data_IF_984372210551
#
_entry.id   IF_984372210551
#
_cell.length_a   1.000
_cell.length_b   1.000
_cell.length_c   1.000
_cell.angle_alpha   90.00
_cell.angle_beta   90.00
_cell.angle_gamma   90.00
#
_symmetry.space_group_name_H-M   'P 1'
#
loop_
_entity.id
_entity.type
_entity.pdbx_description
1 polymer ?
#
# COMPACT_ATOMS: atom_id res chain seq x y z
N UNK A 1 -0.95 -22.43 -13.45
CA UNK A 1 -1.00 -21.76 -12.20
C UNK A 1 0.93 -21.73 -11.53
N UNK A 2 0.82 -20.52 -11.77
CA UNK A 2 2.33 -19.35 -11.83
C UNK A 2 2.76 -19.72 -10.19
N UNK A 3 4.04 -19.23 -10.00
CA UNK A 3 4.63 -19.17 -9.09
C UNK A 3 4.00 -18.18 -7.77
N UNK A 4 3.62 -17.93 -6.54
CA UNK A 4 2.92 -17.34 -5.88
C UNK A 4 4.25 -16.26 -5.30
N UNK A 5 5.31 -16.59 -5.47
CA UNK A 5 6.25 -14.91 -5.08
C UNK A 5 6.33 -14.45 -6.13
N UNK A 6 5.93 -12.67 -5.94
CA UNK A 6 6.32 -11.44 -6.82
C UNK A 6 7.16 -11.27 -7.85
N UNK A 7 7.00 -11.03 -9.15
CA UNK A 7 7.43 -11.10 -10.39
C UNK A 7 7.97 -12.48 -10.95
N UNK A 8 7.71 -13.68 -10.37
CA UNK A 8 8.10 -15.21 -11.08
C UNK A 8 7.08 -15.48 -12.20
N UNK A 9 7.50 -15.04 -13.25
CA UNK A 9 6.95 -15.79 -14.49
C UNK A 9 7.15 -17.34 -14.50
N UNK A 10 7.96 -18.15 -13.83
CA UNK A 10 8.04 -19.64 -13.70
C UNK A 10 6.75 -20.37 -13.13
N UNK A 11 6.30 -21.33 -13.84
CA UNK A 11 5.52 -22.21 -13.30
C UNK A 11 5.29 -22.96 -12.21
N UNK A 12 4.57 -23.20 -11.19
CA UNK A 12 4.98 -23.92 -9.87
C UNK A 12 4.78 -25.15 -10.28
N UNK A 13 5.73 -25.65 -8.87
CA UNK A 13 5.98 -27.27 -9.27
C UNK A 13 5.41 -28.18 -8.34
N UNK A 14 5.21 -27.24 -6.87
CA UNK A 14 4.41 -27.26 -5.41
C UNK A 14 4.62 -26.23 -4.13
N UNK A 15 3.41 -26.81 -3.66
CA UNK A 15 3.43 -25.74 -2.88
C UNK A 15 3.06 -23.88 -3.30
N UNK A 16 2.71 -23.86 -4.44
CA UNK A 16 2.31 -22.51 -5.05
C UNK A 16 3.60 -21.83 -5.24
N UNK A 17 4.88 -22.68 -5.16
CA UNK A 17 6.15 -22.41 -5.77
C UNK A 17 6.80 -22.80 -7.21
N UNK A 18 7.15 -21.98 -7.93
CA UNK A 18 8.41 -22.82 -9.06
C UNK A 18 9.11 -23.73 -8.02
N UNK A 19 10.04 -24.14 -8.85
CA UNK A 19 11.13 -25.55 -8.55
C UNK A 19 12.18 -24.44 -7.70
N UNK A 20 12.74 -23.37 -8.05
CA UNK A 20 13.61 -22.83 -7.35
C UNK A 20 13.53 -21.93 -5.81
N UNK A 21 12.13 -21.55 -6.15
CA UNK A 21 11.59 -20.65 -4.63
C UNK A 21 11.22 -22.30 -3.98
N UNK A 22 10.86 -23.38 -4.24
CA UNK A 22 10.81 -24.35 -3.62
C UNK A 22 12.10 -25.23 -2.80
N UNK A 23 12.99 -24.75 -4.05
CA UNK A 23 14.01 -25.67 -3.40
C UNK A 23 14.94 -24.14 -2.43
N UNK A 24 15.04 -22.99 -2.57
CA UNK A 24 15.19 -22.10 -1.91
C UNK A 24 14.49 -22.19 0.22
N UNK A 25 13.10 -22.71 0.01
CA UNK A 25 12.41 -22.81 1.35
C UNK A 25 12.40 -24.48 1.68
N UNK A 26 13.13 -25.24 0.78
CA UNK A 26 13.70 -26.47 0.96
C UNK A 26 15.24 -26.36 2.09
N UNK A 27 16.02 -25.88 1.25
CA UNK A 27 17.56 -25.86 1.86
C UNK A 27 17.37 -24.44 2.71
N UNK A 28 17.10 -23.08 2.80
CA UNK A 28 17.32 -22.63 3.97
C UNK A 28 16.39 -22.18 4.80
N UNK A 29 15.03 -22.77 4.67
CA UNK A 29 13.83 -22.40 5.34
C UNK A 29 13.85 -20.88 4.81
N UNK A 30 14.03 -19.83 4.02
CA UNK A 30 13.66 -18.36 3.57
C UNK A 30 13.45 -18.60 2.15
N UNK A 31 12.93 -18.01 1.62
CA UNK A 31 12.42 -17.46 -0.06
C UNK A 31 12.94 -16.12 -0.39
N UNK A 32 13.95 -16.19 -0.94
CA UNK A 32 14.49 -14.69 -1.84
C UNK A 32 13.08 -14.58 -2.71
N UNK A 33 12.33 -13.34 -1.73
CA UNK A 33 11.22 -12.24 -2.41
C UNK A 33 12.33 -11.41 -3.54
N UNK A 34 13.05 -11.19 -3.74
CA UNK A 34 14.01 -10.51 -4.55
C UNK A 34 14.10 -11.57 -5.92
N UNK A 35 14.19 -12.30 -5.49
CA UNK A 35 15.15 -13.36 -6.40
C UNK A 35 14.35 -13.55 -7.88
N UNK A 36 13.13 -13.06 -8.56
CA UNK A 36 12.87 -12.71 -9.57
C UNK A 36 12.69 -11.40 -10.47
N UNK A 37 13.62 -10.79 -10.94
CA UNK A 37 13.45 -9.66 -11.35
C UNK A 37 12.60 -10.27 -13.25
N UNK A 38 12.12 -9.59 -13.73
CA UNK A 38 11.84 -9.23 -14.98
C UNK A 38 12.56 -8.27 -15.47
N UNK A 39 12.78 -8.63 -17.07
CA UNK A 39 13.67 -7.47 -17.76
C UNK A 39 13.32 -7.36 -19.02
N UNK A 40 13.03 -6.70 -20.02
CA UNK A 40 12.95 -7.43 -21.71
C UNK A 40 14.60 -6.83 -22.27
N UNK A 41 14.66 -7.99 -22.89
CA UNK A 41 15.84 -8.23 -23.67
C UNK A 41 15.78 -7.13 -25.03
N UNK A 42 17.47 -6.45 -24.75
CA UNK A 42 17.71 -5.21 -25.16
C UNK A 42 17.55 -5.62 -27.18
N UNK A 43 17.88 -6.75 -27.31
CA UNK A 43 17.72 -7.41 -28.55
C UNK A 43 16.38 -7.32 -28.94
N UNK A 44 15.61 -8.55 -28.68
CA UNK A 44 14.10 -9.21 -29.16
C UNK A 44 13.24 -8.63 -28.47
N UNK A 45 12.92 -7.56 -27.12
CA UNK A 45 12.14 -7.43 -26.63
C UNK A 45 11.37 -8.29 -25.85
N UNK A 46 12.12 -9.36 -25.76
CA UNK A 46 11.21 -10.71 -24.97
C UNK A 46 11.35 -10.37 -23.93
N UNK A 47 10.41 -10.25 -23.09
CA UNK A 47 10.26 -10.42 -21.37
C UNK A 47 11.03 -11.60 -21.27
N UNK A 48 12.16 -11.28 -19.71
CA UNK A 48 12.95 -12.71 -19.57
C UNK A 48 13.05 -12.16 -18.33
N UNK A 49 12.92 -13.24 -17.03
CA UNK A 49 13.61 -13.56 -15.66
C UNK A 49 15.01 -13.44 -15.90
N UNK A 50 15.21 -12.30 -14.68
CA UNK A 50 16.94 -12.56 -14.92
C UNK A 50 16.95 -12.30 -13.26
N UNK A 51 18.32 -12.89 -12.52
CA UNK A 51 18.39 -14.08 -12.05
C UNK A 51 20.07 -12.95 -11.51
N UNK A 52 20.61 -12.30 -12.30
CA UNK A 52 21.39 -11.43 -12.12
C UNK A 52 20.96 -10.18 -12.31
N UNK A 53 21.64 -8.94 -11.82
CA UNK A 53 21.07 -7.37 -12.03
C UNK A 53 21.73 -7.03 -13.73
N UNK A 54 22.71 -7.27 -13.91
CA UNK A 54 23.68 -6.96 -15.02
C UNK A 54 23.53 -7.82 -16.45
N UNK A 55 22.74 -9.11 -16.05
CA UNK A 55 21.67 -9.63 -17.28
C UNK A 55 20.78 -8.86 -18.18
N UNK A 56 21.07 -8.73 -19.11
CA UNK A 56 20.80 -8.42 -20.61
C UNK A 56 20.18 -9.29 -21.52
N UNK A 57 19.98 -9.92 -21.84
CA UNK A 57 20.03 -10.44 -23.01
C UNK A 57 19.28 -11.64 -22.97
N UNK A 58 18.12 -12.38 -23.68
CA UNK A 58 17.73 -13.52 -22.86
C UNK A 58 18.64 -14.68 -23.63
N UNK A 59 19.14 -14.53 -24.60
CA UNK A 59 20.29 -15.70 -24.88
C UNK A 59 21.55 -15.25 -25.61
N UNK A 60 22.86 -16.07 -25.82
CA UNK A 60 23.56 -15.29 -26.26
C UNK A 60 23.82 -14.87 -27.51
N UNK A 61 23.00 -15.91 -28.60
CA UNK A 61 22.91 -15.40 -29.67
C UNK A 61 21.92 -13.47 -29.87
N UNK A 62 21.23 -12.89 -28.86
CA UNK A 62 20.92 -12.13 -28.87
C UNK A 62 22.01 -11.04 -28.53
N UNK A 63 22.84 -11.34 -27.41
CA UNK A 63 23.82 -10.88 -27.39
C UNK A 63 24.82 -10.42 -28.41
N UNK A 64 25.02 -11.46 -29.48
CA UNK A 64 26.11 -11.35 -30.41
C UNK A 64 25.24 -10.65 -31.72
N UNK A 65 24.18 -10.44 -31.72
CA UNK A 65 23.78 -9.86 -32.72
C UNK A 65 23.21 -8.12 -32.45
N UNK A 66 23.48 -8.04 -30.94
CA UNK A 66 23.56 -6.78 -30.12
C UNK A 66 24.34 -5.50 -30.88
N UNK A 67 25.59 -6.62 -30.26
CA UNK A 67 27.06 -5.93 -30.48
C UNK A 67 27.44 -5.71 -31.98
N UNK A 68 26.70 -6.82 -32.65
CA UNK A 68 27.07 -6.02 -34.58
C UNK A 68 26.40 -4.96 -34.80
N UNK A 69 25.04 -4.81 -34.48
CA UNK A 69 24.44 -3.73 -34.56
C UNK A 69 25.00 -2.28 -33.85
N UNK A 70 25.44 -2.87 -32.79
CA UNK A 70 25.97 -1.58 -31.97
C UNK A 70 27.16 -0.84 -32.76
N UNK A 71 28.49 -1.92 -33.04
CA UNK A 71 29.30 -1.50 -33.43
C UNK A 71 29.00 -1.29 -34.90
N UNK A 72 27.83 -1.46 -35.56
CA UNK A 72 27.38 -0.65 -37.35
C UNK A 72 26.51 0.47 -36.93
N UNK A 73 26.57 1.09 -35.21
CA UNK A 73 25.08 2.05 -34.93
C UNK A 73 24.03 2.35 -35.32
N UNK A 74 23.64 0.64 -35.47
CA UNK A 74 22.11 0.36 -35.79
C UNK A 74 21.94 -0.38 -34.48
N UNK A 75 22.11 0.04 -33.55
CA UNK A 75 21.90 -0.98 -31.93
C UNK A 75 19.94 -0.60 -31.93
N UNK A 76 19.02 -1.35 -31.23
CA UNK A 76 17.79 -1.22 -30.69
C UNK A 76 17.93 0.13 -29.74
N UNK A 77 17.64 0.77 -29.79
CA UNK A 77 16.98 1.66 -28.77
C UNK A 77 16.10 1.22 -27.87
N UNK A 78 16.24 0.64 -26.90
CA UNK A 78 15.16 0.15 -25.54
C UNK A 78 16.14 0.47 -24.53
N UNK A 79 15.17 1.73 -23.74
CA UNK A 79 15.41 1.54 -22.26
C UNK A 79 15.68 0.65 -21.68
N UNK A 80 16.62 0.34 -20.86
CA UNK A 80 16.54 -0.20 -19.59
C UNK A 80 15.22 0.12 -18.42
N UNK A 81 14.09 -0.24 -19.08
CA UNK A 81 13.22 0.13 -18.08
C UNK A 81 13.37 -0.66 -16.74
N UNK A 82 13.38 0.10 -15.06
CA UNK A 82 14.00 0.05 -14.15
C UNK A 82 13.55 -1.69 -13.98
N UNK A 83 14.48 -2.42 -12.82
CA UNK A 83 14.16 -3.66 -12.12
C UNK A 83 12.71 -3.92 -11.91
N UNK A 84 11.57 -3.86 -12.22
CA UNK A 84 10.25 -3.92 -11.63
C UNK A 84 10.24 -4.77 -10.98
N UNK A 85 10.31 -5.15 -9.53
CA UNK A 85 9.86 -5.85 -8.54
C UNK A 85 8.59 -5.01 -8.52
N UNK A 86 7.50 -5.72 -8.97
CA UNK A 86 6.13 -5.64 -8.81
C UNK A 86 6.35 -5.14 -7.25
N UNK A 87 5.90 -4.83 -6.79
CA UNK A 87 5.56 -5.22 -5.07
C UNK A 87 4.54 -6.02 -5.27
N UNK A 88 4.37 -7.54 -4.37
CA UNK A 88 2.96 -8.17 -4.37
C UNK A 88 1.96 -7.35 -3.91
N UNK A 89 0.70 -7.71 -4.54
CA UNK A 89 -0.82 -7.15 -3.62
C UNK A 89 -0.84 -8.23 -2.92
N UNK A 90 -0.32 -8.72 -1.67
CA UNK A 90 -0.63 -9.50 -1.18
C UNK A 90 0.80 -9.36 0.27
N UNK A 91 0.49 -8.12 1.29
CA UNK A 91 0.55 -8.83 2.20
C UNK A 91 0.29 -9.39 2.95
N UNK A 92 0.85 -11.29 3.35
CA UNK A 92 0.39 -11.79 4.29
C UNK A 92 0.29 -11.26 5.60
N UNK A 93 -0.15 -10.03 6.10
CA UNK A 93 -0.41 -9.90 6.97
C UNK A 93 -1.69 -9.20 7.08
N UNK A 94 -2.82 -10.45 7.09
CA UNK A 94 -4.21 -9.77 7.87
C UNK A 94 -4.17 -8.48 7.73
N UNK A 95 -4.87 -7.90 6.37
CA UNK A 95 -5.21 -6.50 6.46
C UNK A 95 -5.99 -6.36 4.59
N UNK A 96 -6.31 -7.12 4.20
CA UNK A 96 -7.59 -7.01 3.44
C UNK A 96 -9.03 -6.34 4.68
N UNK A 97 -8.73 -4.92 5.13
CA UNK A 97 -9.96 -4.35 5.03
C UNK A 97 -9.70 -3.55 3.82
N UNK A 98 -10.57 -4.40 2.99
CA UNK A 98 -11.28 -3.45 1.57
C UNK A 98 -10.99 -1.99 1.85
N UNK A 99 -10.34 -1.45 1.13
CA UNK A 99 -10.62 0.44 0.77
C UNK A 99 -12.29 0.12 0.39
N UNK A 100 -13.06 -0.49 0.83
CA UNK A 100 -14.78 -0.25 0.77
C UNK A 100 -15.17 0.92 1.15
N UNK A 101 -15.36 1.96 0.79
CA UNK A 101 -15.89 3.37 0.96
C UNK A 101 -15.07 4.48 1.74
N UNK A 102 -13.63 4.62 1.56
CA UNK A 102 -13.79 6.14 1.93
C UNK A 102 -14.79 6.92 1.70
N UNK A 103 -15.79 7.54 2.27
CA UNK A 103 -17.09 8.40 1.98
C UNK A 103 -16.30 9.61 2.56
N UNK A 104 -15.73 10.08 1.79
CA UNK A 104 -15.31 11.55 2.00
C UNK A 104 -16.47 12.62 1.95
N UNK A 105 -16.53 12.63 3.54
CA UNK A 105 -17.06 14.11 4.48
C UNK A 105 -16.29 15.21 4.50
N UNK A 106 -16.83 16.02 4.54
CA UNK A 106 -16.24 17.50 4.96
C UNK A 106 -16.48 17.83 6.80
N UNK A 107 -15.80 19.16 6.95
CA UNK A 107 -16.33 18.98 8.20
C UNK A 107 -17.39 19.31 8.69
N UNK A 108 -18.42 20.50 7.90
CA UNK A 108 -19.53 20.49 7.49
C UNK A 108 -20.64 19.30 7.89
N UNK A 109 -20.45 18.53 7.10
CA UNK A 109 -21.14 16.76 7.00
C UNK A 109 -21.61 16.71 8.12
N UNK A 110 -20.63 16.56 9.38
CA UNK A 110 -19.89 15.97 10.49
C UNK A 110 -20.66 16.87 11.48
N UNK A 111 -20.47 18.21 11.31
CA UNK A 111 -21.43 19.01 12.45
C UNK A 111 -23.13 18.41 11.77
N UNK A 112 -23.00 18.69 10.70
CA UNK A 112 -25.11 18.28 10.43
C UNK A 112 -25.13 16.49 10.94
N UNK A 113 -24.66 15.99 10.93
CA UNK A 113 -24.86 14.48 11.69
C UNK A 113 -24.57 14.27 13.25
N UNK A 114 -24.17 15.51 14.04
CA UNK A 114 -24.11 15.39 15.29
C UNK A 114 -24.80 16.76 15.97
N UNK A 115 -24.76 16.49 17.40
CA UNK A 115 -25.85 17.48 18.25
C UNK A 115 -25.19 18.92 17.98
N UNK A 116 -24.07 19.32 17.02
CA UNK A 116 -23.51 20.50 16.58
C UNK A 116 -22.43 21.30 17.99
N UNK A 117 -22.31 20.66 19.34
CA UNK A 117 -21.88 20.28 20.29
C UNK A 117 -20.19 19.86 20.37
N UNK A 118 -19.12 20.32 20.58
CA UNK A 118 -17.91 20.28 20.71
C UNK A 118 -17.29 19.23 21.91
N UNK A 119 -17.17 17.86 21.44
CA UNK A 119 -16.39 16.53 21.99
C UNK A 119 -15.40 16.72 22.98
N UNK A 120 -14.73 17.67 22.36
CA UNK A 120 -13.80 18.36 24.17
C UNK A 120 -13.98 18.88 25.29
N UNK A 121 -14.97 20.33 24.75
CA UNK A 121 -14.98 21.11 25.56
C UNK A 121 -16.78 21.63 25.96
N UNK A 122 -17.72 20.95 25.12
CA UNK A 122 -18.94 20.48 25.49
C UNK A 122 -19.49 21.67 24.89
N UNK A 123 -18.79 22.81 24.58
CA UNK A 123 -19.78 24.19 23.64
C UNK A 123 -20.69 23.70 22.39
N UNK A 124 -21.40 24.41 22.19
CA UNK A 124 -21.26 24.89 20.17
C UNK A 124 -20.93 25.07 19.70
N UNK A 125 -20.50 24.54 18.71
CA UNK A 125 -19.80 24.56 17.47
C UNK A 125 -20.48 25.29 16.55
N UNK A 126 -19.91 26.81 15.95
CA UNK A 126 -20.82 27.83 14.92
C UNK A 126 -20.15 27.38 13.55
N UNK A 127 -20.91 27.19 12.43
CA UNK A 127 -20.39 27.11 11.03
C UNK A 127 -19.58 28.77 10.79
N UNK A 128 -18.60 29.07 11.45
CA UNK A 128 -18.37 30.55 11.11
C UNK A 128 -16.49 30.01 10.35
N UNK A 129 -15.79 28.91 10.39
CA UNK A 129 -14.74 28.49 9.67
C UNK A 129 -13.78 28.23 10.55
N UNK A 130 -14.35 27.81 11.84
CA UNK A 130 -13.60 27.42 13.00
C UNK A 130 -13.67 26.08 13.40
N UNK A 131 -14.37 25.52 12.34
CA UNK A 131 -14.73 23.92 12.90
C UNK A 131 -13.74 23.25 12.41
N UNK A 132 -13.26 22.30 13.22
CA UNK A 132 -12.87 21.23 13.01
C UNK A 132 -13.34 19.65 13.51
N UNK A 133 -12.56 18.71 13.58
CA UNK A 133 -13.00 17.70 13.87
C UNK A 133 -12.06 15.80 14.10
N UNK A 134 -12.22 15.46 15.06
CA UNK A 134 -11.76 14.44 14.78
C UNK A 134 -12.05 12.93 15.27
N UNK A 135 -11.22 11.59 15.26
CA UNK A 135 -11.51 10.73 15.23
C UNK A 135 -12.07 10.03 16.63
N UNK A 136 -13.45 9.58 16.87
CA UNK A 136 -13.34 9.05 18.58
C UNK A 136 -12.98 7.75 18.59
N UNK A 137 -12.61 6.95 17.98
CA UNK A 137 -11.53 5.64 18.21
C UNK A 137 -11.22 6.22 16.91
N UNK A 138 -9.30 6.37 17.43
CA UNK A 138 -8.31 6.54 16.17
C UNK A 138 -8.50 5.64 15.54
N UNK A 139 -7.85 5.54 13.80
CA UNK A 139 -8.16 4.42 12.92
C UNK A 139 -6.93 3.63 13.18
N UNK A 140 -5.93 3.59 13.83
CA UNK A 140 -4.76 3.27 14.13
C UNK A 140 -5.26 1.98 15.17
N UNK A 141 -6.42 2.56 16.26
CA UNK A 141 -7.07 1.66 17.38
C UNK A 141 -8.36 0.88 17.38
N UNK A 142 -8.09 0.92 15.60
CA UNK A 142 -9.17 0.25 15.49
C UNK A 142 -10.76 0.44 14.71
N UNK A 143 -10.25 1.81 14.82
CA UNK A 143 -11.34 2.79 14.48
C UNK A 143 -12.14 2.47 12.93
N UNK A 144 -12.99 2.71 12.71
CA UNK A 144 -13.74 2.38 10.95
C UNK A 144 -13.65 4.09 10.65
N UNK A 145 -13.43 4.32 9.35
CA UNK A 145 -13.76 5.58 8.68
C UNK A 145 -14.79 6.12 8.09
N UNK A 146 -15.60 6.08 8.86
CA UNK A 146 -17.57 6.24 8.71
C UNK A 146 -17.52 7.58 9.64
N UNK A 147 -18.99 8.13 9.17
CA UNK A 147 -19.12 9.80 9.89
C UNK A 147 -19.68 9.45 11.56
N UNK A 148 -20.40 8.35 11.66
CA UNK A 148 -20.68 8.00 13.19
C UNK A 148 -19.06 7.59 13.76
N UNK A 149 -17.73 7.33 13.61
CA UNK A 149 -17.04 7.36 14.08
C UNK A 149 -16.11 9.14 14.28
N UNK A 150 -16.69 9.96 13.51
CA UNK A 150 -16.24 11.74 13.87
C UNK A 150 -16.83 12.41 14.64
N UNK A 151 -16.06 13.02 15.32
CA UNK A 151 -16.82 13.70 16.17
C UNK A 151 -16.38 15.61 15.74
N UNK A 152 -17.50 16.43 15.88
CA UNK A 152 -17.47 17.69 15.85
C UNK A 152 -16.16 18.93 17.02
N UNK A 153 -15.52 19.47 15.91
CA UNK A 153 -14.41 20.07 17.88
C UNK A 153 -14.04 21.22 16.90
N UNK A 154 -13.83 22.09 18.09
CA UNK A 154 -13.26 23.70 17.66
C UNK A 154 -11.81 23.37 16.92
N UNK A 155 -11.22 24.06 16.16
CA UNK A 155 -9.99 24.32 15.82
C UNK A 155 -8.97 24.36 16.91
N UNK A 156 -9.17 24.78 17.68
CA UNK A 156 -8.78 24.93 18.82
C UNK A 156 -8.13 23.42 19.87
N UNK A 157 -9.81 23.24 19.69
CA UNK A 157 -9.81 21.72 20.58
C UNK A 157 -9.07 20.68 20.02
N UNK A 158 -9.17 20.21 18.83
CA UNK A 158 -7.92 19.28 18.00
C UNK A 158 -6.97 18.93 18.61
N UNK A 159 -6.50 19.77 18.79
CA UNK A 159 -5.03 19.14 19.11
C UNK A 159 -4.62 18.56 20.45
N UNK A 160 -5.71 19.32 21.67
CA UNK A 160 -6.02 18.27 22.55
C UNK A 160 -6.80 17.10 22.54
N UNK A 161 -7.66 17.05 21.59
CA UNK A 161 -8.52 15.70 21.57
C UNK A 161 -7.37 14.47 21.19
N UNK A 162 -6.38 15.05 20.16
CA UNK A 162 -5.82 14.26 19.39
C UNK A 162 -4.57 13.31 20.13
N UNK A 163 -4.21 14.46 20.67
CA UNK A 163 -3.02 13.72 22.26
C UNK A 163 -4.00 13.06 23.52
N UNK A 164 -5.20 13.04 23.31
CA UNK A 164 -5.97 12.13 24.31
C UNK A 164 -6.46 10.75 23.79
N UNK A 165 -5.68 9.76 24.73
CA UNK A 165 -6.01 8.33 24.83
C UNK A 165 -7.24 7.64 24.95
N UNK A 166 -7.39 6.59 23.95
CA UNK A 166 -8.96 6.19 23.41
C UNK A 166 -9.73 5.87 24.95
N UNK A 167 -9.38 5.47 25.71
CA UNK A 167 -10.34 5.80 27.19
C UNK A 167 -11.04 6.93 27.45
N UNK A 168 -9.71 7.99 27.25
CA UNK A 168 -10.16 9.08 27.71
C UNK A 168 -11.09 9.96 26.95
N UNK A 169 -11.13 9.74 25.37
CA UNK A 169 -12.05 9.80 24.61
C UNK A 169 -13.22 9.31 24.87
N UNK A 170 -13.69 8.36 24.77
CA UNK A 170 -14.58 7.25 25.64
C UNK A 170 -15.36 8.03 26.88
N UNK A 171 -14.76 8.25 27.50
CA UNK A 171 -14.97 8.80 28.81
C UNK A 171 -16.19 10.30 28.25
N UNK A 172 -15.23 10.94 27.80
CA UNK A 172 -15.49 12.52 26.96
C UNK A 172 -17.12 12.21 26.41
N UNK A 173 -16.70 11.43 25.51
CA UNK A 173 -18.45 10.44 24.57
C UNK A 173 -19.42 10.40 25.76
N UNK A 174 -19.37 9.78 26.26
CA UNK A 174 -20.04 9.12 27.45
C UNK A 174 -20.70 10.18 28.46
N UNK A 175 -20.06 10.99 28.83
CA UNK A 175 -20.53 12.27 29.55
C UNK A 175 -21.46 13.17 28.55
N UNK A 176 -21.26 13.11 27.25
CA UNK A 176 -21.75 14.05 26.69
C UNK A 176 -23.31 13.31 26.13
N UNK A 177 -22.96 11.87 25.34
CA UNK A 177 -24.51 11.43 25.21
C UNK A 177 -25.35 10.70 26.48
N UNK A 178 -25.51 11.60 27.54
CA UNK A 178 -26.06 11.07 28.53
C UNK A 178 -27.29 12.54 28.91
N UNK A 179 -27.87 12.88 27.64
CA UNK A 179 -28.73 14.25 27.65
C UNK A 179 -29.51 13.71 26.42
#
# INVERSE_FOLDING_TARGET
MGCMVAGCLNDEVARGLCRYHYDQLRLHGRIDVNGCRVRLCLMCGTWMMVRRKSKMFCSQACRKRWQRLKDAGKAPVRDPLPIVVKPLPFDMSDGERMIEDIELFTDRDVLAASDGVCLECGKPVVDDGSLASGWRVPLEAGGRPVLSNRVPLHVECKAKWDGRPKRGRDRKARQQGHR
#
